data_IF_361593315466
#
_entry.id   IF_361593315466
#
_cell.length_a   1.000
_cell.length_b   1.000
_cell.length_c   1.000
_cell.angle_alpha   90.00
_cell.angle_beta   90.00
_cell.angle_gamma   90.00
#
_symmetry.space_group_name_H-M   'P 1'
#
loop_
_entity.id
_entity.type
_entity.pdbx_description
1 polymer ?
#
# COMPACT_ATOMS: atom_id res chain seq x y z
N UNK A 1 32.65 18.45 13.36
CA UNK A 1 33.73 18.26 14.11
C UNK A 1 33.97 19.77 14.36
N UNK A 2 33.96 21.10 13.89
CA UNK A 2 34.04 22.11 14.30
C UNK A 2 33.12 22.58 15.52
N UNK A 3 31.92 22.44 15.70
CA UNK A 3 31.25 22.86 16.46
C UNK A 3 31.48 22.62 17.98
N UNK A 4 32.22 21.40 18.32
CA UNK A 4 32.36 20.42 19.43
C UNK A 4 33.72 20.97 19.93
N UNK A 5 35.13 21.38 18.83
CA UNK A 5 35.96 22.31 19.47
C UNK A 5 36.10 23.38 19.83
N UNK A 6 35.17 24.68 19.33
CA UNK A 6 34.68 25.56 19.50
C UNK A 6 33.93 25.79 20.97
N UNK A 7 33.54 24.77 21.45
CA UNK A 7 32.21 24.64 22.47
C UNK A 7 33.01 24.14 23.41
N UNK A 8 34.12 23.06 23.41
CA UNK A 8 34.56 22.97 24.49
C UNK A 8 35.75 24.06 25.33
N UNK A 9 35.99 25.02 23.74
CA UNK A 9 37.19 26.05 24.78
C UNK A 9 36.33 26.95 25.37
N UNK A 10 35.50 27.18 24.97
CA UNK A 10 34.57 28.28 25.67
C UNK A 10 34.21 27.82 27.40
N UNK A 11 33.99 26.48 27.38
CA UNK A 11 33.58 25.46 28.89
C UNK A 11 34.46 25.90 29.32
N UNK A 12 35.84 25.14 28.62
CA UNK A 12 37.15 25.58 29.78
C UNK A 12 37.37 26.79 30.08
N UNK A 13 36.90 28.33 29.58
CA UNK A 13 37.49 29.34 30.02
C UNK A 13 36.13 29.76 31.46
N UNK A 14 35.32 29.59 31.44
CA UNK A 14 33.91 29.43 32.29
C UNK A 14 34.76 28.78 33.28
N UNK A 15 34.81 27.74 33.48
CA UNK A 15 35.81 27.25 34.48
C UNK A 15 36.63 27.29 34.89
N UNK A 16 38.07 27.90 34.80
CA UNK A 16 38.92 28.82 35.22
C UNK A 16 37.99 29.76 35.61
N UNK A 17 37.54 30.78 35.68
CA UNK A 17 36.74 32.22 35.88
C UNK A 17 36.09 31.78 37.47
N UNK A 18 35.53 30.35 37.67
CA UNK A 18 35.31 30.06 38.84
C UNK A 18 33.65 30.23 38.61
N UNK A 19 32.94 30.41 37.61
CA UNK A 19 31.76 30.91 37.15
C UNK A 19 30.52 30.04 37.61
N UNK A 20 30.97 28.34 37.14
CA UNK A 20 30.37 27.15 37.21
C UNK A 20 31.09 26.39 37.48
N UNK A 21 30.30 25.75 38.18
CA UNK A 21 30.24 24.74 39.33
C UNK A 21 30.54 23.29 38.91
N UNK A 22 31.27 22.42 39.49
CA UNK A 22 31.18 20.97 38.64
C UNK A 22 30.02 20.20 38.17
N UNK A 23 29.06 20.56 39.41
CA UNK A 23 27.79 20.12 39.20
C UNK A 23 26.84 20.60 37.94
N UNK A 24 27.15 22.14 37.66
CA UNK A 24 26.43 22.48 36.49
C UNK A 24 27.07 21.91 35.34
N UNK A 25 28.52 21.91 35.46
CA UNK A 25 29.17 21.82 34.22
C UNK A 25 28.54 20.04 33.72
N UNK A 26 28.37 19.27 34.43
CA UNK A 26 28.00 18.08 34.10
C UNK A 26 25.92 17.52 33.87
N UNK A 27 25.81 18.62 34.02
CA UNK A 27 24.14 19.00 33.76
C UNK A 27 24.38 19.67 32.15
N UNK A 28 25.27 20.81 32.19
CA UNK A 28 25.25 21.44 30.85
C UNK A 28 25.66 20.76 29.68
N UNK A 29 26.75 19.80 30.09
CA UNK A 29 27.05 18.44 29.10
C UNK A 29 26.43 17.80 28.79
N UNK A 30 25.29 17.24 29.48
CA UNK A 30 24.10 16.37 29.15
C UNK A 30 23.51 17.07 28.42
N UNK A 31 22.54 18.32 28.46
CA UNK A 31 21.57 19.10 27.92
C UNK A 31 22.49 19.20 26.25
N UNK A 32 23.67 19.22 26.58
CA UNK A 32 24.53 19.88 24.94
C UNK A 32 24.63 17.93 24.30
N UNK A 33 25.07 17.30 25.10
CA UNK A 33 24.62 16.00 23.93
C UNK A 33 23.41 15.76 23.42
N UNK A 34 22.05 15.91 24.38
CA UNK A 34 20.85 15.86 23.87
C UNK A 34 20.39 16.78 23.01
N UNK A 35 21.01 17.89 22.58
CA UNK A 35 20.84 18.71 21.61
C UNK A 35 21.55 18.42 20.35
N UNK A 36 22.62 18.19 20.16
CA UNK A 36 23.93 17.08 19.64
C UNK A 36 23.19 16.18 18.70
N UNK A 37 23.00 15.12 19.69
CA UNK A 37 22.32 13.94 18.83
C UNK A 37 20.81 13.81 18.03
N UNK A 38 20.24 15.32 18.78
CA UNK A 38 19.29 15.56 18.33
C UNK A 38 19.26 16.36 16.92
N UNK A 39 19.92 16.78 16.49
CA UNK A 39 20.31 17.71 15.38
C UNK A 39 21.59 16.65 14.58
N UNK A 40 22.30 15.66 15.03
CA UNK A 40 22.94 14.80 13.94
C UNK A 40 21.38 13.91 13.57
N UNK A 41 20.59 13.57 14.12
CA UNK A 41 19.34 12.71 13.40
C UNK A 41 18.39 13.69 12.78
N UNK A 42 18.57 15.13 13.06
CA UNK A 42 17.64 15.89 12.16
C UNK A 42 18.64 16.51 9.79
N UNK A 43 20.22 15.85 10.73
CA UNK A 43 20.90 16.54 9.50
C UNK A 43 20.94 14.92 8.17
N UNK A 44 20.72 13.60 9.56
CA UNK A 44 20.24 12.67 8.89
C UNK A 44 19.45 12.26 7.87
N UNK A 45 18.05 12.55 8.69
CA UNK A 45 16.66 12.78 8.33
C UNK A 45 17.16 13.67 6.90
N UNK A 46 17.55 15.25 7.00
CA UNK A 46 17.24 15.55 5.99
C UNK A 46 18.54 15.18 4.87
N UNK A 47 19.90 14.53 5.27
CA UNK A 47 20.10 13.90 3.84
C UNK A 47 19.89 12.49 3.20
N UNK A 48 19.20 11.90 3.78
CA UNK A 48 18.37 10.88 3.63
C UNK A 48 17.09 11.27 2.64
N UNK A 49 16.51 12.33 2.77
CA UNK A 49 15.58 12.93 2.06
C UNK A 49 16.20 13.81 0.77
N UNK A 50 17.41 14.31 0.63
CA UNK A 50 18.20 14.63 0.11
C UNK A 50 18.76 13.63 -0.98
N UNK A 51 19.01 12.70 -0.63
CA UNK A 51 19.65 11.31 -1.59
C UNK A 51 18.00 10.84 -1.88
N UNK A 52 17.29 10.56 -1.71
CA UNK A 52 15.80 10.46 -2.32
C UNK A 52 15.77 11.17 -3.22
N UNK A 53 15.45 12.46 -3.30
CA UNK A 53 15.03 13.57 -3.80
C UNK A 53 16.27 13.36 -5.20
N UNK A 54 17.57 12.76 -4.91
CA UNK A 54 18.95 12.63 -5.95
C UNK A 54 18.29 11.67 -6.84
N UNK A 55 18.12 10.83 -6.10
CA UNK A 55 17.73 9.25 -7.06
C UNK A 55 16.64 9.17 -7.78
N UNK A 56 15.31 9.99 -7.02
CA UNK A 56 14.08 10.05 -7.83
C UNK A 56 14.88 11.44 -8.84
N UNK A 57 15.46 12.33 -9.03
CA UNK A 57 15.92 13.53 -9.80
C UNK A 57 16.53 12.34 -11.35
N UNK A 58 17.63 11.48 -10.47
CA UNK A 58 18.27 10.68 -11.98
C UNK A 58 17.68 9.68 -12.10
N UNK A 59 16.74 8.71 -11.82
CA UNK A 59 15.47 8.17 -12.12
C UNK A 59 14.88 8.64 -13.10
N UNK A 60 14.15 9.94 -12.97
CA UNK A 60 13.49 10.46 -13.35
C UNK A 60 14.29 11.36 -15.08
N UNK A 61 15.73 11.72 -14.99
CA UNK A 61 16.27 11.65 -15.88
C UNK A 61 16.69 10.57 -16.61
N UNK A 62 17.19 9.60 -16.37
CA UNK A 62 17.36 8.55 -17.06
C UNK A 62 16.22 7.94 -17.58
N UNK A 63 15.35 8.08 -17.21
CA UNK A 63 14.00 7.62 -17.30
C UNK A 63 13.37 8.66 -18.77
N UNK A 64 13.51 9.65 -18.53
CA UNK A 64 12.99 10.99 -19.46
C UNK A 64 13.73 10.70 -20.75
N UNK A 65 15.49 9.77 -20.88
CA UNK A 65 15.98 9.96 -21.91
C UNK A 65 15.87 8.57 -22.54
N UNK A 66 15.57 8.11 -21.44
CA UNK A 66 14.81 6.40 -22.50
C UNK A 66 13.57 6.46 -22.76
N UNK A 67 12.50 7.34 -22.53
CA UNK A 67 11.69 7.96 -23.16
C UNK A 67 11.45 8.39 -24.41
N UNK A 68 12.38 9.53 -24.29
CA UNK A 68 13.05 9.91 -25.77
C UNK A 68 12.97 9.91 -26.78
N UNK A 69 13.65 8.25 -26.88
CA UNK A 69 14.39 7.57 -28.09
C UNK A 69 13.03 6.80 -28.33
N UNK A 70 11.69 6.63 -27.50
CA UNK A 70 11.05 5.66 -28.69
C UNK A 70 9.87 6.32 -28.64
N UNK A 71 9.43 7.47 -28.50
CA UNK A 71 8.40 8.35 -29.35
C UNK A 71 8.73 8.70 -30.59
N UNK A 72 8.47 7.93 -31.33
CA UNK A 72 8.20 8.06 -32.71
C UNK A 72 6.44 7.87 -33.09
N UNK A 73 6.05 8.86 -33.48
CA UNK A 73 4.60 9.07 -33.78
C UNK A 73 3.01 8.76 -33.70
N UNK A 74 2.77 9.98 -32.95
CA UNK A 74 1.03 9.85 -33.04
C UNK A 74 0.33 9.44 -31.55
N UNK A 75 -0.23 10.44 -30.91
CA UNK A 75 -2.06 10.68 -29.70
C UNK A 75 -2.09 11.73 -29.08
N UNK A 76 -2.48 12.58 -29.41
CA UNK A 76 -3.01 13.61 -28.80
C UNK A 76 -3.97 12.19 -27.72
N UNK A 77 -4.03 12.02 -26.29
CA UNK A 77 -5.27 10.94 -25.86
C UNK A 77 -4.57 10.84 -24.53
N UNK A 78 -5.72 11.05 -23.62
CA UNK A 78 -5.89 11.12 -21.91
C UNK A 78 -5.26 9.62 -21.52
N UNK A 79 -5.43 9.80 -20.13
CA UNK A 79 -4.83 8.72 -19.23
C UNK A 79 -5.53 7.56 -19.72
N UNK A 80 -4.46 6.95 -20.39
CA UNK A 80 -4.26 5.17 -21.10
C UNK A 80 -4.35 4.00 -20.23
N UNK A 81 -3.58 4.70 -19.04
CA UNK A 81 -3.66 3.42 -17.93
C UNK A 81 -5.01 2.51 -17.58
N UNK A 82 -4.95 1.78 -17.74
CA UNK A 82 -5.75 0.71 -17.11
C UNK A 82 -6.10 0.70 -15.71
N UNK A 83 -7.14 1.10 -14.72
CA UNK A 83 -7.43 1.08 -13.61
C UNK A 83 -9.00 0.19 -13.39
N UNK A 84 -9.20 -0.63 -12.18
CA UNK A 84 -10.77 -1.34 -12.15
C UNK A 84 -11.02 -1.12 -11.14
N UNK A 85 -12.75 -0.49 -10.82
CA UNK A 85 -13.04 -0.91 -9.49
C UNK A 85 -14.50 -2.12 -9.66
N UNK A 86 -13.99 -2.76 -8.72
CA UNK A 86 -15.60 -3.71 -8.50
C UNK A 86 -16.21 -3.43 -7.16
N UNK A 87 -17.63 -3.11 -6.79
CA UNK A 87 -18.15 -2.60 -5.92
C UNK A 87 -19.55 -4.09 -5.84
N UNK A 88 -19.38 -4.40 -4.73
CA UNK A 88 -20.87 -4.90 -4.48
C UNK A 88 -21.22 -4.36 -2.99
N UNK A 89 -22.29 -3.87 -3.43
CA UNK A 89 -23.22 -2.69 -2.37
C UNK A 89 -24.65 -3.01 -2.34
N UNK A 90 -25.14 -3.83 -2.96
CA UNK A 90 -26.57 -4.22 -2.75
C UNK A 90 -26.44 -6.22 -3.01
N UNK A 91 -26.75 -7.20 -2.44
CA UNK A 91 -26.94 -8.42 -1.88
C UNK A 91 -28.20 -9.22 -1.63
N UNK A 92 -28.93 -10.16 -2.19
CA UNK A 92 -29.35 -11.23 -2.30
C UNK A 92 -29.92 -11.54 -0.84
N UNK A 93 -28.77 -11.95 -0.07
CA UNK A 93 -28.83 -12.20 1.15
C UNK A 93 -27.76 -11.89 2.23
N UNK A 94 -27.57 -10.77 1.86
CA UNK A 94 -26.35 -10.29 2.80
C UNK A 94 -26.56 -8.57 3.17
N UNK A 95 -26.44 -8.56 4.20
CA UNK A 95 -27.35 -6.43 4.45
C UNK A 95 -26.06 -5.62 3.16
N UNK A 96 -27.21 -4.46 2.83
CA UNK A 96 -26.64 -3.28 1.99
C UNK A 96 -25.51 -3.24 2.86
N UNK A 97 -24.69 -2.31 1.56
CA UNK A 97 -23.17 -2.04 2.13
C UNK A 97 -23.48 -0.49 1.67
N UNK A 98 -24.27 0.29 2.59
CA UNK A 98 -24.52 1.89 2.46
C UNK A 98 -22.97 2.21 2.68
N UNK A 99 -23.41 3.56 1.79
CA UNK A 99 -22.14 4.59 1.62
C UNK A 99 -21.18 4.17 0.99
N UNK A 100 -21.55 3.11 0.24
CA UNK A 100 -20.33 2.47 -0.96
C UNK A 100 -20.39 3.36 -2.22
N UNK A 101 -20.96 4.31 -2.28
CA UNK A 101 -20.80 5.00 -3.50
C UNK A 101 -20.13 6.29 -3.15
N UNK A 102 -20.04 6.75 -2.04
CA UNK A 102 -18.93 7.38 -1.47
C UNK A 102 -17.31 7.09 -1.90
N UNK A 103 -17.57 5.70 -1.51
CA UNK A 103 -16.14 4.77 -1.72
C UNK A 103 -15.88 4.81 -3.27
N UNK A 104 -16.68 4.47 -3.95
CA UNK A 104 -16.44 4.53 -5.30
C UNK A 104 -16.55 5.59 -6.12
N UNK A 105 -17.15 6.75 -5.77
CA UNK A 105 -16.66 8.03 -6.29
C UNK A 105 -15.40 9.29 -5.96
N UNK A 106 -14.83 8.65 -4.60
CA UNK A 106 -13.46 8.41 -4.09
C UNK A 106 -12.74 8.19 -4.76
N UNK A 107 -13.04 6.39 -5.09
CA UNK A 107 -11.50 6.06 -5.46
C UNK A 107 -11.74 6.24 -6.72
N UNK A 108 -12.48 6.61 -7.53
CA UNK A 108 -12.48 7.00 -8.94
C UNK A 108 -11.86 7.92 -9.02
N UNK A 109 -12.29 9.34 -8.59
CA UNK A 109 -11.75 10.88 -8.61
C UNK A 109 -9.93 10.22 -8.24
N UNK A 110 -9.84 9.78 -7.13
CA UNK A 110 -8.39 9.48 -6.74
C UNK A 110 -7.29 8.93 -7.93
N UNK A 111 -8.00 7.47 -8.70
CA UNK A 111 -7.35 7.02 -9.66
C UNK A 111 -7.33 8.24 -11.02
N UNK A 112 -8.14 8.85 -10.71
CA UNK A 112 -8.46 9.54 -12.40
C UNK A 112 -7.18 10.34 -12.26
N UNK A 113 -7.06 11.28 -10.99
CA UNK A 113 -6.39 12.34 -11.04
C UNK A 113 -4.79 11.70 -10.79
N UNK A 114 -4.71 10.47 -10.27
CA UNK A 114 -3.65 9.73 -10.93
C UNK A 114 -2.81 9.12 -12.09
N UNK A 115 -3.80 9.77 -13.16
CA UNK A 115 -3.88 8.91 -14.91
C UNK A 115 -4.03 8.05 -14.92
N UNK A 116 -5.55 7.55 -14.19
CA UNK A 116 -5.97 6.07 -14.41
C UNK A 116 -7.00 6.49 -15.37
N UNK A 117 -7.45 5.02 -16.72
CA UNK A 117 -8.64 5.54 -16.77
C UNK A 117 -9.85 4.14 -15.83
N UNK A 118 -10.49 4.29 -15.31
CA UNK A 118 -10.97 3.68 -14.27
C UNK A 118 -12.30 2.66 -15.32
N UNK A 119 -12.57 1.60 -15.25
CA UNK A 119 -13.74 0.88 -15.58
C UNK A 119 -13.94 0.96 -13.83
N UNK A 120 -15.82 0.61 -13.65
CA UNK A 120 -16.25 0.44 -12.49
C UNK A 120 -17.29 -0.79 -13.20
N UNK A 121 -18.02 -1.63 -12.14
CA UNK A 121 -18.23 -2.47 -12.06
C UNK A 121 -19.24 -2.90 -10.94
N UNK A 122 -20.41 -2.71 -10.41
CA UNK A 122 -21.13 -2.68 -9.25
C UNK A 122 -22.28 -4.23 -9.58
N UNK A 123 -22.37 -4.66 -8.03
CA UNK A 123 -23.04 -5.20 -8.25
C UNK A 123 -23.15 -7.10 -8.55
N UNK A 124 -21.45 -7.87 -8.79
CA UNK A 124 -21.43 -8.86 -9.64
C UNK A 124 -21.22 -10.20 -8.78
N UNK A 125 -21.82 -11.40 -8.90
CA UNK A 125 -21.59 -12.38 -8.65
C UNK A 125 -19.85 -12.96 -8.84
N UNK A 126 -19.57 -13.70 -8.20
CA UNK A 126 -17.83 -14.10 -8.20
C UNK A 126 -17.88 -14.68 -9.87
N UNK A 127 -18.70 -15.02 -10.04
CA UNK A 127 -18.99 -15.64 -11.64
C UNK A 127 -18.29 -15.10 -12.53
N UNK A 128 -19.07 -13.81 -12.22
CA UNK A 128 -18.94 -12.25 -13.14
C UNK A 128 -17.78 -11.76 -12.90
N UNK A 129 -17.11 -11.63 -11.61
CA UNK A 129 -16.15 -10.92 -11.02
C UNK A 129 -14.96 -11.54 -11.83
N UNK A 130 -15.19 -12.80 -11.76
CA UNK A 130 -14.52 -13.73 -12.61
C UNK A 130 -14.11 -13.52 -14.08
N UNK A 131 -15.03 -13.22 -14.34
CA UNK A 131 -14.95 -13.01 -15.96
C UNK A 131 -14.84 -11.70 -16.42
N UNK A 132 -15.49 -10.62 -15.47
CA UNK A 132 -14.71 -9.30 -15.44
C UNK A 132 -13.05 -9.13 -15.53
N UNK A 133 -12.38 -9.44 -14.61
CA UNK A 133 -10.81 -9.40 -14.22
C UNK A 133 -10.45 -10.30 -15.44
N UNK A 134 -10.66 -11.36 -15.73
CA UNK A 134 -10.24 -11.83 -17.33
C UNK A 134 -10.01 -11.15 -18.48
N UNK A 135 -11.52 -10.91 -18.52
CA UNK A 135 -11.79 -9.12 -20.16
C UNK A 135 -10.88 -8.24 -19.80
N UNK A 136 -10.34 -7.68 -18.30
CA UNK A 136 -9.38 -6.24 -18.14
C UNK A 136 -8.20 -7.12 -18.08
N UNK A 137 -7.87 -8.21 -17.67
CA UNK A 137 -6.65 -8.95 -17.94
C UNK A 137 -6.56 -8.74 -19.93
N UNK A 138 -7.11 -8.48 -20.33
CA UNK A 138 -6.54 -8.62 -21.72
C UNK A 138 -6.90 -7.66 -22.64
N UNK A 139 -7.24 -6.52 -21.98
CA UNK A 139 -6.85 -5.25 -22.60
C UNK A 139 -5.90 -4.75 -23.07
N UNK A 140 -6.03 -4.30 -24.10
CA UNK A 140 -4.70 -3.73 -24.85
C UNK A 140 -4.02 -2.06 -24.35
N UNK A 141 -4.41 -1.70 -23.87
CA UNK A 141 -4.19 -0.78 -23.35
C UNK A 141 -3.30 -1.03 -21.92
N UNK A 142 -3.12 -1.92 -21.30
CA UNK A 142 -1.88 -2.90 -20.69
C UNK A 142 -0.46 -2.92 -21.09
N UNK A 143 -0.43 -2.98 -22.52
CA UNK A 143 0.99 -3.03 -23.59
C UNK A 143 0.93 -1.11 -22.97
N UNK A 144 0.89 -0.72 -22.64
CA UNK A 144 1.23 0.67 -23.15
C UNK A 144 1.29 1.41 -21.87
N UNK A 145 0.53 0.93 -20.64
CA UNK A 145 0.64 1.52 -19.33
C UNK A 145 1.91 0.70 -18.71
N UNK A 146 2.15 1.74 -17.37
CA UNK A 146 2.90 0.84 -16.73
C UNK A 146 2.65 0.39 -15.60
N UNK A 147 1.77 0.46 -15.08
CA UNK A 147 0.85 -0.15 -13.83
C UNK A 147 -0.54 -0.76 -13.87
N UNK A 148 -1.36 -0.81 -12.96
CA UNK A 148 -2.67 -1.13 -12.93
C UNK A 148 -2.91 -0.80 -11.15
N UNK A 149 -4.65 -0.42 -11.18
CA UNK A 149 -4.78 -0.70 -10.01
C UNK A 149 -6.14 -1.32 -9.54
N UNK A 150 -6.27 -2.58 -9.05
CA UNK A 150 -7.61 -3.35 -8.88
C UNK A 150 -8.08 -3.19 -7.63
N UNK A 151 -9.22 -2.33 -7.44
CA UNK A 151 -10.02 -2.08 -6.02
C UNK A 151 -11.15 -2.95 -5.83
N UNK A 152 -11.41 -3.36 -4.72
CA UNK A 152 -12.83 -4.72 -4.36
C UNK A 152 -12.93 -4.17 -3.12
N UNK A 153 -14.68 -3.78 -3.80
CA UNK A 153 -15.17 -3.24 -2.10
C UNK A 153 -16.25 -4.41 -1.89
N UNK A 154 -16.49 -5.27 -0.64
CA UNK A 154 -17.51 -6.33 -0.91
C UNK A 154 -17.62 -6.57 1.03
N UNK A 155 -18.40 -7.50 0.86
CA UNK A 155 -18.59 -8.47 1.96
C UNK A 155 -17.14 -9.57 1.79
N UNK A 156 -16.84 -9.60 2.79
CA UNK A 156 -15.78 -10.65 2.58
C UNK A 156 -15.84 -11.83 3.73
N UNK A 157 -14.91 -12.79 3.50
CA UNK A 157 -14.88 -13.93 4.18
C UNK A 157 -13.70 -14.69 4.18
N UNK A 158 -12.74 -15.46 5.01
CA UNK A 158 -11.37 -15.85 4.57
C UNK A 158 -11.37 -16.79 3.54
N UNK A 159 -12.34 -16.54 2.89
CA UNK A 159 -11.84 -17.73 1.84
C UNK A 159 -11.83 -16.65 0.30
N UNK A 160 -12.51 -15.30 0.75
CA UNK A 160 -12.24 -14.18 -0.17
C UNK A 160 -13.32 -13.25 -0.10
N UNK A 161 -13.89 -12.49 -1.16
CA UNK A 161 -14.67 -11.48 -1.56
C UNK A 161 -16.09 -12.47 -2.31
N UNK A 162 -17.29 -11.84 -1.34
CA UNK A 162 -18.48 -12.39 -1.67
C UNK A 162 -19.09 -11.48 -2.95
N UNK A 163 -19.94 -12.05 -3.82
CA UNK A 163 -20.90 -12.70 -4.94
C UNK A 163 -21.99 -12.23 -4.24
N UNK A 164 -22.63 -11.38 -4.88
CA UNK A 164 -24.23 -10.78 -4.88
C UNK A 164 -25.28 -11.87 -4.23
N UNK A 165 -25.09 -13.34 -4.77
CA UNK A 165 -25.72 -14.27 -4.44
C UNK A 165 -25.01 -14.79 -2.67
N UNK A 166 -24.16 -14.59 -2.42
CA UNK A 166 -23.47 -15.27 -1.51
C UNK A 166 -24.25 -15.63 -0.02
N UNK A 167 -24.54 -16.63 0.04
CA UNK A 167 -24.96 -17.18 1.73
C UNK A 167 -24.00 -18.83 2.41
N UNK A 168 -24.78 -18.62 3.46
CA UNK A 168 -23.36 -19.24 4.22
C UNK A 168 -23.59 -20.97 3.56
N UNK A 169 -24.91 -21.15 3.15
CA UNK A 169 -25.39 -22.67 2.31
C UNK A 169 -24.79 -23.12 1.21
N UNK A 170 -24.31 -21.36 0.13
CA UNK A 170 -24.34 -21.67 -1.20
C UNK A 170 -23.47 -20.33 -2.03
N UNK A 171 -21.90 -20.94 -1.04
CA UNK A 171 -21.55 -19.79 -1.28
C UNK A 171 -20.75 -19.24 -2.85
N UNK A 172 -21.16 -17.99 -3.15
CA UNK A 172 -20.80 -17.00 -3.94
C UNK A 172 -19.50 -16.15 -3.99
N UNK A 173 -18.45 -17.08 -3.75
CA UNK A 173 -17.22 -16.19 -3.50
C UNK A 173 -16.15 -16.33 -4.52
N UNK A 174 -15.30 -15.19 -4.88
CA UNK A 174 -14.53 -15.22 -5.55
C UNK A 174 -13.17 -14.94 -4.71
N UNK A 175 -12.54 -16.80 -4.22
CA UNK A 175 -11.30 -16.62 -3.82
C UNK A 175 -9.94 -15.49 -4.09
N UNK A 176 -8.99 -15.53 -3.22
CA UNK A 176 -7.88 -13.89 -4.04
C UNK A 176 -6.91 -14.60 -4.55
N UNK A 177 -6.69 -15.61 -4.25
CA UNK A 177 -5.68 -16.76 -5.34
C UNK A 177 -6.40 -16.42 -6.93
N UNK A 178 -7.15 -16.02 -7.28
CA UNK A 178 -8.36 -16.26 -8.22
C UNK A 178 -7.63 -14.85 -9.39
N UNK A 179 -7.57 -13.60 -8.41
CA UNK A 179 -7.00 -12.74 -8.60
C UNK A 179 -5.55 -12.29 -9.27
N UNK A 180 -4.33 -13.01 -8.27
CA UNK A 180 -3.22 -13.44 -8.38
C UNK A 180 -2.80 -14.14 -9.57
N UNK A 181 -3.77 -15.38 -10.13
CA UNK A 181 -3.47 -16.09 -10.93
C UNK A 181 -3.90 -15.72 -12.24
N UNK A 182 -4.76 -14.81 -12.47
CA UNK A 182 -5.47 -14.18 -13.67
C UNK A 182 -4.30 -12.80 -13.94
N UNK A 183 -4.03 -12.27 -13.00
CA UNK A 183 -2.68 -11.05 -13.31
C UNK A 183 -1.24 -11.51 -13.43
N UNK A 184 -1.35 -12.63 -13.22
CA UNK A 184 0.49 -13.04 -13.07
C UNK A 184 0.95 -13.16 -13.99
N UNK A 185 2.59 -12.96 -14.33
CA UNK A 185 3.50 -12.74 -15.57
C UNK A 185 3.07 -13.78 -16.76
N UNK A 186 2.02 -15.07 -16.45
CA UNK A 186 2.01 -15.80 -17.27
C UNK A 186 0.89 -15.57 -18.34
N UNK A 187 -0.07 -15.36 -17.32
CA UNK A 187 -1.51 -14.88 -17.95
C UNK A 187 -1.58 -13.39 -18.03
N UNK A 188 -1.08 -12.58 -17.89
CA UNK A 188 -1.58 -11.14 -17.85
C UNK A 188 0.07 -10.43 -18.66
N UNK A 189 0.11 -11.13 -19.44
CA UNK A 189 1.63 -10.57 -20.17
C UNK A 189 1.94 -9.41 -20.69
N UNK A 190 0.62 -8.46 -20.34
CA UNK A 190 1.01 -7.06 -20.78
C UNK A 190 1.23 -6.17 -19.77
N UNK A 191 1.02 -6.82 -18.76
CA UNK A 191 1.58 -6.25 -17.15
C UNK A 191 2.83 -7.08 -16.76
N UNK A 192 3.61 -8.16 -17.37
CA UNK A 192 4.89 -8.35 -16.99
C UNK A 192 5.71 -7.71 -16.59
N UNK A 193 6.79 -7.69 -15.61
CA UNK A 193 7.03 -6.88 -14.77
C UNK A 193 6.99 -5.20 -13.99
N UNK A 194 5.16 -5.26 -14.48
CA UNK A 194 4.86 -3.67 -14.45
C UNK A 194 3.76 -3.83 -13.03
N UNK A 195 4.03 -2.87 -11.81
CA UNK A 195 3.15 -2.86 -10.72
C UNK A 195 1.63 -3.38 -10.71
N UNK A 196 1.66 -4.32 -10.42
CA UNK A 196 -0.21 -4.51 -9.86
C UNK A 196 -0.41 -4.36 -8.34
N UNK A 197 -1.13 -3.43 -8.21
CA UNK A 197 -1.63 -2.97 -6.50
C UNK A 197 -3.05 -3.17 -6.72
N UNK A 198 -2.91 -4.13 -5.83
CA UNK A 198 -4.96 -4.56 -5.22
C UNK A 198 -5.08 -3.93 -4.26
N UNK A 199 -6.15 -3.69 -4.23
CA UNK A 199 -6.79 -2.48 -2.73
C UNK A 199 -8.10 -3.50 -2.52
N UNK A 200 -8.23 -4.19 -1.43
CA UNK A 200 -9.69 -4.80 -1.25
C UNK A 200 -10.19 -4.36 0.65
N UNK A 201 -11.18 -3.60 0.26
CA UNK A 201 -11.91 -3.20 1.29
C UNK A 201 -13.28 -4.69 1.75
N UNK A 202 -12.76 -5.75 2.08
CA UNK A 202 -13.38 -6.94 2.72
C UNK A 202 -13.56 -7.14 3.64
N UNK A 203 -14.44 -7.42 4.62
CA UNK A 203 -14.38 -8.34 5.91
C UNK A 203 -12.96 -9.83 6.01
N UNK A 204 -12.60 -10.06 6.62
CA UNK A 204 -11.68 -11.30 6.48
C UNK A 204 -12.48 -12.49 7.89
N UNK A 205 -13.59 -12.04 8.05
CA UNK A 205 -14.04 -13.34 9.65
C UNK A 205 -14.75 -12.27 10.54
N UNK A 206 -15.23 -13.24 11.37
CA UNK A 206 -16.22 -12.33 12.11
C UNK A 206 -15.21 -11.88 13.67
N UNK A 207 -14.35 -12.30 13.77
CA UNK A 207 -13.44 -11.16 15.22
C UNK A 207 -13.43 -9.94 15.24
N UNK A 208 -13.57 -9.59 16.45
CA UNK A 208 -13.95 -7.89 16.79
C UNK A 208 -12.36 -6.80 16.80
N UNK A 209 -11.04 -7.72 16.18
CA UNK A 209 -10.02 -7.38 16.20
C UNK A 209 -9.39 -6.76 17.51
N UNK A 210 -9.97 -7.04 18.97
CA UNK A 210 -9.69 -7.14 19.96
C UNK A 210 -8.94 -8.18 20.92
N UNK A 211 -7.70 -8.29 21.26
CA UNK A 211 -7.38 -9.44 22.24
C UNK A 211 -6.38 -8.55 23.62
N UNK A 212 -7.71 -8.84 24.93
CA UNK A 212 -6.97 -8.23 25.84
C UNK A 212 -5.46 -9.14 26.25
N UNK A 213 -4.35 -8.54 26.51
CA UNK A 213 -3.42 -8.76 25.98
C UNK A 213 -3.15 -7.92 28.06
N UNK A 214 -2.93 -9.19 28.86
CA UNK A 214 -2.08 -8.97 30.31
C UNK A 214 -0.92 -9.14 30.28
N UNK A 215 0.10 -8.31 31.23
CA UNK A 215 1.47 -8.33 31.16
C UNK A 215 2.24 -9.60 31.83
N UNK A 216 1.61 -10.88 31.70
CA UNK A 216 2.39 -12.50 32.20
C UNK A 216 1.23 -13.58 31.40
N UNK A 217 2.54 -13.87 30.50
CA UNK A 217 2.10 -15.27 29.85
C UNK A 217 1.85 -15.54 28.43
N UNK A 218 3.50 -16.50 27.94
CA UNK A 218 3.89 -17.18 26.82
C UNK A 218 2.88 -17.09 25.96
N UNK A 219 3.80 -16.85 24.98
CA UNK A 219 2.96 -17.29 23.62
C UNK A 219 3.24 -18.93 23.09
N UNK A 220 2.05 -19.08 22.33
CA UNK A 220 1.92 -20.24 22.21
C UNK A 220 1.81 -20.23 20.44
N UNK A 221 2.98 -20.66 20.10
CA UNK A 221 3.31 -20.93 18.13
C UNK A 221 2.45 -21.49 17.86
N UNK A 222 1.32 -21.81 16.73
CA UNK A 222 0.50 -22.61 16.28
C UNK A 222 0.99 -22.69 15.20
N UNK A 223 1.74 -23.30 14.49
CA UNK A 223 2.45 -23.49 13.24
C UNK A 223 1.97 -24.17 12.23
N UNK A 224 0.92 -24.43 11.38
CA UNK A 224 0.54 -25.06 10.06
C UNK A 224 1.00 -24.87 8.81
N UNK A 225 2.17 -25.13 8.58
CA UNK A 225 2.74 -25.24 6.73
C UNK A 225 2.62 -26.74 6.69
N UNK A 226 1.54 -27.00 5.20
CA UNK A 226 1.85 -28.30 4.68
C UNK A 226 2.98 -27.44 3.39
N UNK A 227 4.00 -28.31 3.09
CA UNK A 227 4.75 -28.09 1.94
C UNK A 227 3.95 -29.01 0.13
N UNK A 228 3.96 -27.71 -0.18
CA UNK A 228 3.85 -28.30 -2.14
C UNK A 228 4.85 -28.85 -2.47
N UNK A 229 5.11 -29.80 -3.02
CA UNK A 229 5.98 -30.81 -4.09
C UNK A 229 6.04 -30.22 -5.10
N UNK A 230 7.38 -29.69 -5.12
CA UNK A 230 7.93 -28.96 -6.87
C UNK A 230 8.42 -30.46 -7.84
N UNK A 231 7.63 -30.43 -8.75
CA UNK A 231 8.15 -31.05 -9.91
C UNK A 231 8.81 -29.99 -10.98
N UNK A 232 10.25 -29.92 -11.07
CA UNK A 232 11.09 -29.34 -12.06
C UNK A 232 11.00 -30.14 -13.08
N UNK A 233 10.78 -29.56 -14.49
CA UNK A 233 11.44 -29.84 -15.81
C UNK A 233 11.29 -28.50 -16.21
N UNK A 234 12.56 -28.25 -17.49
CA UNK A 234 13.02 -27.45 -17.62
C UNK A 234 13.37 -27.68 -19.22
N UNK A 235 13.21 -26.85 -20.31
CA UNK A 235 13.08 -26.34 -21.89
C UNK A 235 12.97 -25.51 -22.03
N UNK A 236 14.13 -24.24 -22.13
CA UNK A 236 14.35 -22.77 -22.82
C UNK A 236 12.90 -22.34 -23.26
N UNK A 237 12.85 -21.11 -22.16
CA UNK A 237 11.62 -20.21 -22.30
C UNK A 237 12.16 -19.68 -21.11
N UNK A 238 12.36 -18.50 -21.32
CA UNK A 238 12.69 -17.12 -20.53
C UNK A 238 12.18 -17.85 -18.84
N UNK A 239 13.15 -18.10 -18.11
CA UNK A 239 12.80 -18.50 -16.96
C UNK A 239 12.18 -17.27 -15.92
N UNK A 240 11.52 -16.75 -15.84
CA UNK A 240 10.58 -15.96 -15.13
C UNK A 240 9.78 -16.27 -14.35
N UNK A 241 10.10 -15.52 -12.65
CA UNK A 241 8.43 -15.72 -11.76
C UNK A 241 7.40 -15.76 -12.11
N UNK A 242 6.59 -16.92 -12.38
CA UNK A 242 5.03 -16.23 -12.38
C UNK A 242 4.11 -15.54 -11.68
N UNK A 243 4.32 -15.37 -10.67
CA UNK A 243 4.07 -14.40 -9.68
C UNK A 243 4.91 -13.56 -9.22
N UNK A 244 5.15 -12.11 -9.61
CA UNK A 244 5.91 -11.00 -9.26
C UNK A 244 5.44 -9.61 -9.99
N UNK A 245 5.59 -8.22 -8.89
CA UNK A 245 4.91 -6.98 -8.93
C UNK A 245 4.03 -6.74 -8.49
N UNK A 246 3.36 -7.19 -7.40
CA UNK A 246 2.07 -7.31 -6.81
C UNK A 246 2.15 -6.51 -5.29
N UNK A 247 1.34 -5.93 -5.21
CA UNK A 247 0.96 -5.15 -3.52
C UNK A 247 -0.17 -5.80 -3.23
N UNK A 248 -0.85 -6.21 -2.49
CA UNK A 248 -2.12 -5.96 -2.02
C UNK A 248 -2.29 -5.66 -0.42
N UNK A 249 -3.38 -4.39 -0.60
CA UNK A 249 -3.42 -3.85 0.90
C UNK A 249 -4.93 -3.81 1.20
N UNK A 250 -5.16 -4.93 2.17
CA UNK A 250 -6.59 -5.19 2.65
C UNK A 250 -6.78 -4.73 4.05
N UNK A 251 -8.15 -4.13 4.30
CA UNK A 251 -8.78 -2.88 4.93
C UNK A 251 -8.94 -3.36 6.45
N UNK A 252 -8.53 -4.92 6.66
CA UNK A 252 -8.60 -5.50 7.81
C UNK A 252 -7.58 -6.30 7.92
N UNK A 253 -6.96 -7.06 9.44
CA UNK A 253 -5.98 -8.13 9.63
C UNK A 253 -6.82 -9.58 9.73
N UNK A 254 -6.87 -10.74 8.94
CA UNK A 254 -7.22 -12.08 9.05
C UNK A 254 -8.22 -11.91 10.21
N UNK A 255 -9.52 -12.67 9.94
CA UNK A 255 -10.17 -12.95 11.10
C UNK A 255 -11.24 -11.52 11.41
N UNK A 256 -10.71 -10.35 11.26
CA UNK A 256 -11.36 -9.09 11.91
C UNK A 256 -12.56 -8.32 10.45
N UNK A 257 -13.60 -7.92 11.55
CA UNK A 257 -14.55 -7.08 10.74
C UNK A 257 -13.60 -5.50 10.15
N UNK A 258 -13.84 -5.39 8.73
CA UNK A 258 -13.74 -3.86 8.51
C UNK A 258 -14.88 -2.76 8.79
N UNK A 259 -14.76 -1.77 9.64
CA UNK A 259 -15.74 -0.76 9.41
C UNK A 259 -15.70 0.21 8.84
N UNK A 260 -17.38 0.10 8.57
CA UNK A 260 -17.69 1.53 8.14
C UNK A 260 -18.63 2.37 8.47
N UNK A 261 -18.73 3.83 8.27
CA UNK A 261 -19.83 4.54 8.61
C UNK A 261 -20.81 5.06 8.13
N UNK A 262 -22.00 4.65 8.39
CA UNK A 262 -23.61 4.62 7.37
C UNK A 262 -23.77 5.71 6.52
N UNK A 263 -23.21 7.07 6.96
CA UNK A 263 -23.25 7.71 5.77
C UNK A 263 -21.99 8.85 4.85
N UNK A 264 -20.81 7.82 5.49
CA UNK A 264 -19.27 8.49 4.99
C UNK A 264 -18.71 7.73 4.29
N UNK A 265 -18.89 6.71 4.23
CA UNK A 265 -18.36 5.39 3.82
C UNK A 265 -17.27 4.40 4.58
N UNK A 266 -16.76 3.69 4.00
CA UNK A 266 -15.35 3.09 4.53
C UNK A 266 -14.32 3.92 5.17
N UNK A 267 -13.98 3.59 6.46
CA UNK A 267 -12.91 4.77 7.22
C UNK A 267 -11.65 4.01 6.46
N UNK A 268 -11.43 2.93 5.84
CA UNK A 268 -10.23 2.40 5.43
C UNK A 268 -9.95 3.22 3.96
N UNK A 269 -11.17 3.35 3.30
CA UNK A 269 -11.09 4.14 2.07
C UNK A 269 -10.79 5.38 2.40
N UNK A 270 -11.53 5.92 2.95
CA UNK A 270 -10.96 7.53 3.21
C UNK A 270 -9.47 7.67 3.61
N UNK A 271 -9.07 7.12 4.42
CA UNK A 271 -7.77 6.96 4.89
C UNK A 271 -7.01 6.95 3.75
N UNK A 272 -7.36 5.95 2.56
CA UNK A 272 -6.47 5.28 1.59
C UNK A 272 -6.23 7.14 0.74
N UNK A 273 -7.76 7.16 0.30
CA UNK A 273 -7.95 8.48 -0.41
C UNK A 273 -7.02 9.56 -0.19
N UNK A 274 -6.55 10.15 1.58
CA UNK A 274 -6.30 11.33 1.62
C UNK A 274 -5.28 10.60 1.22
N UNK A 275 -4.30 9.66 2.39
CA UNK A 275 -2.66 9.42 2.17
C UNK A 275 -2.44 9.30 0.90
N UNK A 276 -2.66 8.65 -0.31
CA UNK A 276 -2.04 8.29 -1.12
C UNK A 276 -2.65 9.85 -2.07
N UNK A 277 -3.39 10.47 -1.99
CA UNK A 277 -3.60 11.79 -2.21
C UNK A 277 -2.88 12.92 -1.94
N UNK A 278 -2.25 13.12 -1.05
CA UNK A 278 -0.77 13.74 0.03
C UNK A 278 0.16 13.60 -0.32
N UNK A 279 0.27 12.18 -0.56
CA UNK A 279 1.70 11.61 -0.51
C UNK A 279 2.01 11.01 -1.61
N UNK A 280 1.20 10.78 -2.53
CA UNK A 280 1.91 10.02 -4.10
C UNK A 280 3.12 11.01 -4.60
N UNK A 281 2.64 12.51 -4.44
CA UNK A 281 4.12 12.91 -5.05
C UNK A 281 5.15 13.01 -4.28
N UNK A 282 5.28 12.35 -3.34
CA UNK A 282 6.65 11.97 -2.69
C UNK A 282 7.36 10.95 -2.11
N UNK A 283 6.22 10.15 -1.39
CA UNK A 283 6.88 8.84 -1.37
C UNK A 283 6.57 8.01 -2.40
N UNK A 284 7.14 6.71 -2.40
CA UNK A 284 6.49 5.48 -2.88
C UNK A 284 5.33 4.63 -2.06
N UNK A 285 4.63 3.38 -3.05
CA UNK A 285 3.31 3.30 -2.20
C UNK A 285 3.44 2.83 -0.90
N UNK A 286 4.33 1.77 -0.81
CA UNK A 286 4.49 0.54 0.40
C UNK A 286 4.81 1.50 1.61
N UNK A 287 5.41 2.95 1.22
CA UNK A 287 5.71 3.53 2.59
C UNK A 287 4.36 4.69 2.76
N UNK A 288 3.34 4.64 2.08
CA UNK A 288 2.14 5.05 2.06
C UNK A 288 0.84 4.67 2.72
N UNK A 289 0.79 3.59 2.47
CA UNK A 289 0.26 2.10 2.99
C UNK A 289 0.88 2.31 4.49
N UNK A 290 2.12 1.90 4.69
CA UNK A 290 2.71 2.39 6.07
C UNK A 290 1.85 3.67 6.75
N UNK A 291 1.64 4.91 6.43
CA UNK A 291 1.04 5.99 7.03
C UNK A 291 0.17 5.67 7.04
N UNK A 292 -0.67 4.69 6.15
CA UNK A 292 -2.25 4.91 6.56
C UNK A 292 -2.60 3.65 7.39
N UNK A 293 -1.68 3.15 7.58
CA UNK A 293 -1.80 1.69 8.97
C UNK A 293 -1.63 2.68 10.09
N UNK A 294 -0.28 3.61 9.86
CA UNK A 294 -0.19 4.11 11.35
C UNK A 294 -1.54 4.94 11.97
N UNK A 295 -2.61 5.09 10.54
CA UNK A 295 -3.46 6.31 10.86
C UNK A 295 -4.55 5.39 11.79
N UNK A 296 -4.27 4.02 11.74
CA UNK A 296 -5.05 2.77 12.84
C UNK A 296 -4.15 2.28 13.73
N UNK A 297 -2.90 3.20 14.06
CA UNK A 297 -2.17 2.79 15.05
C UNK A 297 -2.99 2.49 16.62
N UNK A 298 -3.57 4.20 16.57
CA UNK A 298 -4.22 4.10 17.94
C UNK A 298 -5.74 4.13 17.58
N UNK A 299 -6.73 2.63 18.09
CA UNK A 299 -7.67 2.56 17.94
C UNK A 299 -8.86 4.00 18.54
N UNK A 300 -9.33 4.27 17.54
CA UNK A 300 -10.92 5.26 17.99
C UNK A 300 -11.40 4.36 18.25
N UNK A 301 -12.96 4.25 18.78
CA UNK A 301 -14.16 3.66 18.70
C UNK A 301 -14.22 2.31 18.35
N UNK A 302 -13.32 1.97 16.85
CA UNK A 302 -13.53 1.13 16.00
C UNK A 302 -12.11 0.45 15.89
N UNK A 303 -12.03 -1.11 16.20
CA UNK A 303 -10.74 -1.46 16.13
C UNK A 303 -10.55 -2.02 14.42
N UNK A 304 -9.53 -1.54 14.22
CA UNK A 304 -9.13 -1.90 12.54
C UNK A 304 -7.31 -1.76 12.21
N UNK A 305 -6.88 -2.88 11.62
CA UNK A 305 -5.72 -2.54 11.22
C UNK A 305 -5.29 -3.06 9.61
N UNK A 306 -5.14 -2.15 8.63
CA UNK A 306 -5.27 -2.69 7.27
C UNK A 306 -3.61 -3.38 7.49
N UNK A 307 -3.58 -4.22 5.87
CA UNK A 307 -2.72 -5.18 6.18
C UNK A 307 -2.21 -4.91 4.71
N UNK A 308 -0.30 -4.98 4.52
CA UNK A 308 0.05 -5.11 3.69
C UNK A 308 0.19 -6.44 2.89
N UNK A 309 -0.37 -7.50 1.97
CA UNK A 309 -0.10 -8.89 1.67
C UNK A 309 0.49 -9.06 0.35
N UNK A 310 1.18 -10.05 0.36
CA UNK A 310 1.65 -10.65 -1.48
C UNK A 310 2.40 -9.76 -1.64
N UNK A 311 3.26 -9.13 -1.36
CA UNK A 311 4.09 -8.47 -1.81
C UNK A 311 5.47 -8.66 -2.21
N UNK A 312 5.27 -8.84 -3.65
CA UNK A 312 6.50 -9.32 -4.52
C UNK A 312 6.47 -8.19 -5.48
N UNK A 313 6.76 -6.50 -5.06
CA UNK A 313 7.30 -6.17 -6.20
C UNK A 313 8.97 -5.61 -5.42
N UNK A 314 9.59 -5.56 -6.74
CA UNK A 314 11.33 -6.01 -6.43
C UNK A 314 11.58 -4.18 -6.86
N UNK A 315 11.25 -3.19 -7.01
CA UNK A 315 11.38 -2.37 -6.79
C UNK A 315 10.66 -1.09 -6.13
N UNK A 316 10.61 0.59 -5.65
CA UNK A 316 9.88 1.41 -5.22
C UNK A 316 9.13 1.65 -6.42
N UNK A 317 7.62 1.82 -5.81
CA UNK A 317 6.61 2.07 -6.71
C UNK A 317 6.50 4.15 -6.35
N UNK A 318 6.42 4.58 -7.35
CA UNK A 318 5.92 6.00 -7.27
C UNK A 318 5.44 6.56 -8.56
N UNK A 319 4.05 7.02 -8.03
CA UNK A 319 3.14 7.14 -8.89
C UNK A 319 3.19 8.47 -9.46
N UNK A 320 3.89 9.60 -9.38
CA UNK A 320 4.55 10.82 -9.52
C UNK A 320 3.74 11.86 -10.51
N UNK A 321 1.94 11.95 -9.55
CA UNK A 321 1.09 12.50 -10.16
C UNK A 321 0.98 14.32 -10.64
N UNK A 322 1.01 14.19 -12.01
CA UNK A 322 1.14 15.49 -12.87
C UNK A 322 2.31 15.29 -13.89
N UNK A 323 2.87 14.38 -14.65
CA UNK A 323 4.34 14.33 -15.40
C UNK A 323 3.48 13.23 -15.71
#
# INVERSE_FOLDING_TARGET
MIASTMFGGFLEDLKEKKVLDKHDLKTIGKKVNVIVNKTENLVDDLTEKTQVVGQVFMDHFINSSLLSLNISSDGEGGPNTPGLIICNKEFDYLSEREGSENDISGMQGLLENLGYSVVIKENLTALEMKTELKNFATRQEHRFSDSTFLVFMSHGTLDGICGTKHRDEEPDILPDDTIFQIFNNRNCWSLKDKPKVIIMQACRGRGDGAVWVTDVGEAFAWTYYQPLRHYISSDAIEKTHVEKDFIAFKSSTPHNVSWRTNTEGSVFISQLIYYLGEYSCCHHLEEIFRKVQNAFEKPNTMIQMPTIERLSMTRYFYLFPGN
#
